data_IF_079100191336
#
_entry.id   IF_079100191336
#
_cell.length_a   1.000
_cell.length_b   1.000
_cell.length_c   1.000
_cell.angle_alpha   90.00
_cell.angle_beta   90.00
_cell.angle_gamma   90.00
#
_symmetry.space_group_name_H-M   'P 1'
#
loop_
_entity.id
_entity.type
_entity.pdbx_description
1 polymer ?
#
# COMPACT_ATOMS: atom_id res chain seq x y z
N UNK A 1 16.78 -20.28 -15.80
CA UNK A 1 16.91 -19.11 -16.10
C UNK A 1 16.47 -18.06 -15.18
N UNK A 2 17.50 -16.74 -15.01
CA UNK A 2 17.30 -15.71 -14.08
C UNK A 2 16.43 -15.11 -14.29
N UNK A 3 15.20 -14.68 -13.92
CA UNK A 3 13.73 -14.09 -13.69
C UNK A 3 15.02 -12.50 -13.14
N UNK A 4 15.12 -12.05 -13.90
CA UNK A 4 15.36 -10.11 -13.04
C UNK A 4 14.35 -9.75 -12.55
N UNK A 5 14.41 -9.80 -11.21
CA UNK A 5 13.53 -9.23 -10.36
C UNK A 5 13.48 -7.95 -10.51
N UNK A 6 12.31 -7.47 -11.31
CA UNK A 6 11.63 -6.07 -11.60
C UNK A 6 11.89 -5.26 -10.19
N UNK A 7 12.35 -3.43 -10.51
CA UNK A 7 12.73 -2.90 -9.58
C UNK A 7 11.17 -2.64 -8.67
N UNK A 8 11.22 -1.93 -7.59
CA UNK A 8 9.82 -1.57 -6.97
C UNK A 8 9.18 -0.50 -7.90
N UNK A 9 10.07 0.44 -8.36
CA UNK A 9 9.65 1.31 -9.34
C UNK A 9 9.14 0.74 -10.66
N UNK A 10 9.61 -0.46 -11.40
CA UNK A 10 9.04 -0.96 -12.30
C UNK A 10 7.77 -1.56 -12.34
N UNK A 11 7.60 -2.08 -11.35
CA UNK A 11 6.51 -2.68 -10.75
C UNK A 11 5.45 -1.36 -10.43
N UNK A 12 5.79 -0.47 -9.69
CA UNK A 12 4.34 0.24 -9.44
C UNK A 12 4.27 1.20 -11.00
N UNK A 13 5.18 1.48 -11.91
CA UNK A 13 4.79 2.10 -13.37
C UNK A 13 4.17 1.15 -14.22
N UNK A 14 4.04 -0.18 -14.05
CA UNK A 14 3.59 -1.41 -14.33
C UNK A 14 1.95 -0.90 -14.18
N UNK A 15 1.96 -1.10 -12.62
CA UNK A 15 0.69 -0.99 -12.01
C UNK A 15 -0.17 0.04 -12.22
N UNK A 16 0.24 1.15 -12.69
CA UNK A 16 -0.60 2.35 -12.46
C UNK A 16 -0.58 2.85 -14.42
N UNK A 17 -0.20 1.94 -15.15
CA UNK A 17 0.04 2.55 -16.65
C UNK A 17 -1.01 2.78 -17.71
N UNK A 18 -2.14 2.14 -17.16
CA UNK A 18 -3.37 2.85 -17.83
C UNK A 18 -4.32 3.24 -16.70
N UNK A 19 -3.99 4.37 -15.92
CA UNK A 19 -4.46 5.02 -14.66
C UNK A 19 -5.73 3.96 -14.21
N UNK A 20 -5.48 2.45 -13.88
CA UNK A 20 -6.52 1.46 -12.91
C UNK A 20 -5.91 0.78 -12.46
N UNK A 21 -6.62 -0.03 -11.32
CA UNK A 21 -5.65 -0.81 -10.58
C UNK A 21 -6.59 -1.98 -10.40
N UNK A 22 -5.92 -3.37 -11.33
CA UNK A 22 -6.69 -4.66 -11.11
C UNK A 22 -6.37 -5.40 -9.82
N UNK A 23 -7.32 -6.20 -9.60
CA UNK A 23 -6.79 -6.92 -8.36
C UNK A 23 -5.91 -7.91 -8.71
N UNK A 24 -5.10 -8.20 -10.22
CA UNK A 24 -4.23 -8.77 -9.81
C UNK A 24 -3.03 -8.29 -9.91
N UNK A 25 -2.90 -7.41 -10.43
CA UNK A 25 -1.74 -5.82 -10.03
C UNK A 25 -1.35 -5.56 -8.97
N UNK A 26 -2.34 -5.27 -8.08
CA UNK A 26 -2.57 -4.93 -6.42
C UNK A 26 -1.72 -6.39 -5.67
N UNK A 27 -2.50 -7.38 -6.22
CA UNK A 27 -1.79 -8.67 -5.78
C UNK A 27 -0.72 -8.95 -5.84
N UNK A 28 0.50 -8.57 -7.15
CA UNK A 28 1.14 -8.59 -6.98
C UNK A 28 2.09 -8.02 -6.76
N UNK A 29 1.74 -6.70 -5.89
CA UNK A 29 2.50 -5.61 -6.02
C UNK A 29 2.09 -5.97 -4.32
N UNK A 30 1.90 -6.44 -3.63
CA UNK A 30 1.84 -6.82 -2.31
C UNK A 30 2.32 -8.00 -2.00
N UNK A 31 2.52 -8.70 -2.95
CA UNK A 31 3.39 -10.34 -2.81
C UNK A 31 4.74 -9.95 -2.89
N UNK A 32 5.53 -8.85 -3.53
CA UNK A 32 6.28 -8.33 -3.99
C UNK A 32 7.01 -7.56 -2.11
N UNK A 33 6.10 -6.39 -2.20
CA UNK A 33 6.15 -5.72 -0.93
C UNK A 33 6.76 -6.82 0.20
N UNK A 34 5.96 -8.02 0.71
CA UNK A 34 5.55 -9.42 1.72
C UNK A 34 7.47 -9.40 1.28
N UNK A 35 7.61 -10.01 -0.03
CA UNK A 35 8.75 -10.76 -0.43
C UNK A 35 9.94 -10.25 0.17
N UNK A 36 10.03 -8.55 0.10
CA UNK A 36 11.20 -7.88 0.25
C UNK A 36 10.79 -7.36 1.92
N UNK A 37 9.95 -7.36 2.48
CA UNK A 37 10.03 -7.75 3.83
C UNK A 37 10.73 -9.14 4.78
N UNK A 38 10.20 -9.94 4.16
CA UNK A 38 10.63 -10.96 4.49
C UNK A 38 12.65 -11.29 4.44
N UNK A 39 12.49 -10.39 3.37
CA UNK A 39 14.74 -10.35 3.43
C UNK A 39 14.90 -9.73 4.81
N UNK A 40 14.02 -8.69 4.88
CA UNK A 40 14.80 -7.89 6.17
C UNK A 40 14.57 -8.45 7.41
N UNK A 41 13.19 -9.43 7.33
CA UNK A 41 13.27 -10.10 8.55
C UNK A 41 14.74 -11.51 8.62
N UNK A 42 15.21 -11.77 7.48
CA UNK A 42 16.13 -12.74 7.52
C UNK A 42 17.18 -12.11 8.26
N UNK A 43 17.78 -10.93 7.97
CA UNK A 43 18.16 -10.10 8.62
C UNK A 43 18.72 -9.19 9.71
N UNK A 44 17.05 -9.26 9.67
CA UNK A 44 16.95 -8.58 11.40
C UNK A 44 16.14 -9.20 12.46
N UNK A 45 15.81 -10.19 12.47
CA UNK A 45 15.44 -10.67 13.21
C UNK A 45 13.41 -10.72 13.21
N UNK A 46 12.93 -11.35 14.04
CA UNK A 46 11.56 -10.83 14.48
C UNK A 46 11.14 -9.51 15.32
N UNK A 47 9.88 -8.90 15.64
CA UNK A 47 9.95 -7.98 17.08
C UNK A 47 10.42 -6.86 16.74
N UNK A 48 10.94 -6.57 15.99
CA UNK A 48 11.23 -4.88 15.75
C UNK A 48 10.14 -4.02 15.07
N UNK A 49 10.82 -2.70 15.01
CA UNK A 49 9.51 -1.81 14.27
C UNK A 49 9.06 -2.09 12.66
N UNK A 50 10.20 -2.99 11.89
CA UNK A 50 9.93 -3.26 10.23
C UNK A 50 9.28 -4.29 10.18
N UNK A 51 9.34 -5.16 11.50
CA UNK A 51 7.86 -6.23 11.25
C UNK A 51 6.64 -5.79 12.00
N UNK A 52 6.37 -5.02 12.85
CA UNK A 52 5.62 -4.33 13.63
C UNK A 52 4.61 -3.24 12.12
N UNK A 53 5.63 -2.63 11.54
CA UNK A 53 5.18 -1.47 9.99
C UNK A 53 4.37 -2.96 9.14
N UNK A 54 5.22 -3.52 9.05
CA UNK A 54 4.56 -4.56 7.72
C UNK A 54 2.91 -4.99 8.33
N UNK A 55 2.96 -5.36 9.51
CA UNK A 55 1.34 -5.81 10.45
C UNK A 55 0.82 -4.57 10.19
N UNK A 56 0.97 -3.21 10.62
CA UNK A 56 0.41 -2.25 10.68
C UNK A 56 -0.57 -1.79 9.50
N UNK A 57 0.73 -2.06 8.42
CA UNK A 57 0.45 -1.85 6.89
C UNK A 57 -1.03 -2.81 6.37
N UNK A 58 -0.78 -4.01 6.56
CA UNK A 58 -2.04 -4.41 6.81
C UNK A 58 -3.20 -4.37 7.25
N UNK A 59 -3.27 -3.82 8.58
CA UNK A 59 -4.46 -3.90 9.45
C UNK A 59 -5.07 -2.01 8.69
N UNK A 60 -4.06 -1.38 8.39
CA UNK A 60 -4.02 0.28 7.54
C UNK A 60 -5.17 -0.35 6.26
N UNK A 61 -4.76 -1.39 5.68
CA UNK A 61 -5.10 -1.58 4.09
C UNK A 61 -6.32 -2.43 4.29
N UNK A 62 -6.57 -3.20 5.56
CA UNK A 62 -8.15 -3.68 6.09
C UNK A 62 -8.86 -2.65 6.02
N UNK A 63 -8.60 -1.71 6.80
CA UNK A 63 -9.38 -0.60 7.19
C UNK A 63 -9.59 0.64 6.05
N UNK A 64 -9.06 0.80 4.99
CA UNK A 64 -9.42 1.48 3.46
C UNK A 64 -10.49 0.81 3.33
N UNK A 65 -10.46 -0.67 2.84
CA UNK A 65 -11.36 -1.25 2.15
C UNK A 65 -12.68 -1.31 3.04
N UNK A 66 -12.91 -1.48 4.62
CA UNK A 66 -13.47 -1.31 5.31
C UNK A 66 -14.43 -0.23 5.36
N UNK A 67 -13.73 1.29 5.38
CA UNK A 67 -14.43 2.34 5.16
C UNK A 67 -14.99 2.63 3.95
N UNK A 68 -14.63 2.35 2.46
CA UNK A 68 -14.93 2.41 1.58
C UNK A 68 -16.56 1.65 1.63
N UNK A 69 -16.40 -0.06 1.97
CA UNK A 69 -17.51 -0.60 2.39
C UNK A 69 -18.62 0.14 2.70
N UNK A 70 -18.60 0.75 3.63
CA UNK A 70 -19.34 1.63 5.17
C UNK A 70 -19.68 2.50 4.35
N UNK A 71 -19.26 3.39 3.62
CA UNK A 71 -19.56 4.35 2.83
C UNK A 71 -20.47 4.29 2.00
N UNK A 72 -20.43 2.83 1.09
CA UNK A 72 -20.88 2.66 -0.02
C UNK A 72 -22.28 2.03 0.83
N UNK A 73 -22.41 1.17 2.21
CA UNK A 73 -23.44 0.91 2.76
C UNK A 73 -24.22 2.58 2.97
N UNK A 74 -23.99 3.39 3.55
CA UNK A 74 -24.04 4.66 4.16
C UNK A 74 -25.19 5.25 2.65
N UNK A 75 -25.03 4.49 1.66
CA UNK A 75 -25.90 5.16 0.22
C UNK A 75 -25.55 6.66 0.20
N UNK A 76 -24.46 7.76 0.39
CA UNK A 76 -24.29 8.68 0.96
C UNK A 76 -24.44 9.33 -0.92
N UNK A 77 -24.64 10.43 -1.35
CA UNK A 77 -25.12 11.29 -2.17
C UNK A 77 -23.31 11.24 -3.25
N UNK A 78 -23.24 11.18 -4.30
CA UNK A 78 -21.93 11.66 -4.87
C UNK A 78 -21.45 12.62 -4.60
N UNK A 79 -21.87 13.73 -3.96
CA UNK A 79 -20.70 14.66 -3.12
C UNK A 79 -20.07 13.97 -2.19
N UNK A 80 -20.99 13.15 -1.22
CA UNK A 80 -20.51 12.57 -0.10
C UNK A 80 -19.58 11.06 -0.24
N UNK A 81 -19.77 10.56 -1.82
CA UNK A 81 -19.11 10.09 -2.20
C UNK A 81 -17.05 10.55 -2.60
N UNK A 82 -17.55 11.18 -2.70
CA UNK A 82 -16.13 12.40 -3.47
C UNK A 82 -15.12 12.95 -2.33
N UNK A 83 -16.06 13.35 -1.05
CA UNK A 83 -15.35 13.35 -0.07
C UNK A 83 -14.66 12.44 0.60
N UNK A 84 -15.40 10.88 0.75
CA UNK A 84 -14.80 10.32 1.36
C UNK A 84 -13.55 9.39 0.27
N UNK A 85 -13.27 9.86 -0.87
CA UNK A 85 -12.31 9.53 -1.68
C UNK A 85 -11.04 10.08 -1.46
N UNK A 86 -11.69 11.09 -1.62
CA UNK A 86 -10.42 12.38 -1.33
C UNK A 86 -9.78 12.67 -0.08
N UNK A 87 -10.30 11.74 1.31
CA UNK A 87 -10.13 12.08 2.67
C UNK A 87 -9.49 10.59 3.20
N UNK A 88 -9.69 9.21 2.30
CA UNK A 88 -9.30 8.32 1.97
C UNK A 88 -7.72 8.68 1.30
N UNK A 89 -7.81 9.09 0.24
CA UNK A 89 -6.28 9.47 -0.47
C UNK A 89 -5.67 10.67 0.35
N UNK A 90 -5.62 11.28 0.89
CA UNK A 90 -5.25 12.34 1.58
C UNK A 90 -4.40 11.25 2.62
N UNK A 91 -4.74 10.67 3.25
CA UNK A 91 -4.44 9.69 4.52
C UNK A 91 -2.72 8.90 3.56
N UNK A 92 -3.10 8.14 2.44
CA UNK A 92 -2.45 8.00 2.00
C UNK A 92 -1.12 8.63 1.57
N UNK A 93 -1.95 9.40 0.97
CA UNK A 93 -0.68 10.34 0.75
C UNK A 93 0.68 11.16 1.65
N UNK A 94 -0.56 11.54 2.75
CA UNK A 94 0.38 11.74 3.55
C UNK A 94 1.78 10.76 4.80
N UNK A 95 1.01 9.18 3.98
CA UNK A 95 1.99 8.07 5.20
C UNK A 95 3.08 8.24 3.97
N UNK A 96 2.75 8.32 2.30
CA UNK A 96 3.89 8.04 1.85
C UNK A 96 4.83 9.65 1.94
N UNK A 97 4.56 10.61 1.50
CA UNK A 97 5.52 11.48 1.67
C UNK A 97 6.30 11.67 2.99
N UNK A 98 5.80 11.11 4.25
CA UNK A 98 6.23 10.75 5.67
C UNK A 98 7.39 9.91 5.45
N UNK A 99 7.02 8.96 4.66
CA UNK A 99 8.01 7.63 4.76
C UNK A 99 8.93 7.88 3.59
N UNK A 100 8.95 9.10 2.54
CA UNK A 100 9.92 9.78 2.19
C UNK A 100 10.82 10.69 2.84
N UNK A 101 9.89 11.40 3.55
CA UNK A 101 11.09 12.44 4.60
C UNK A 101 12.07 11.44 5.34
N UNK A 102 11.01 10.64 5.95
CA UNK A 102 11.70 9.33 7.07
C UNK A 102 12.90 8.58 6.61
N UNK A 103 13.10 8.20 5.26
CA UNK A 103 13.73 7.17 4.49
C UNK A 103 15.35 8.46 3.94
N UNK A 104 15.21 9.44 4.41
CA UNK A 104 16.66 10.28 3.77
C UNK A 104 17.62 10.29 4.78
N UNK A 105 16.88 9.77 6.25
CA UNK A 105 18.15 9.88 6.95
C UNK A 105 18.98 7.89 7.15
N UNK A 106 18.52 7.58 5.92
CA UNK A 106 19.51 6.52 5.69
C UNK A 106 20.17 6.47 4.15
#
# INVERSE_FOLDING_TARGET
>A
MSIISKTLEEIIHETYRDGRVSVVEYKKLRDDADRRMDAVVCEFGLHNNLTALQKAMDVVMQLVQTSVIDAKKARLTDTGEAIVKDAVIAQVEYLRAGAHLALKLL
#
